data_IF_677013513199
#
_entry.id   IF_677013513199
#
_cell.length_a   1.000
_cell.length_b   1.000
_cell.length_c   1.000
_cell.angle_alpha   90.00
_cell.angle_beta   90.00
_cell.angle_gamma   90.00
#
_symmetry.space_group_name_H-M   'P 1'
#
loop_
_entity.id
_entity.type
_entity.pdbx_description
1 polymer ?
#
# COMPACT_ATOMS: atom_id res chain seq x y z
N UNK A 1 17.91 16.21 -0.22
CA UNK A 1 16.92 15.23 -0.02
C UNK A 1 17.28 14.09 1.13
N UNK A 2 16.67 14.32 2.43
CA UNK A 2 16.50 13.87 3.25
C UNK A 2 15.83 12.06 2.54
N UNK A 3 16.99 11.31 2.72
CA UNK A 3 16.56 9.95 2.47
C UNK A 3 15.69 9.30 3.81
N UNK A 4 14.53 8.64 3.69
CA UNK A 4 14.21 8.47 4.89
C UNK A 4 15.55 7.52 6.04
N UNK A 5 14.51 8.22 7.26
CA UNK A 5 15.68 7.81 8.10
C UNK A 5 15.77 6.42 8.23
N UNK A 6 17.13 6.19 8.68
CA UNK A 6 17.25 4.54 9.01
C UNK A 6 16.63 4.18 9.94
N UNK A 7 15.64 5.03 11.08
CA UNK A 7 14.77 4.84 12.28
C UNK A 7 13.64 3.98 11.39
N UNK A 8 13.03 4.44 10.34
CA UNK A 8 12.12 3.84 9.31
C UNK A 8 12.15 2.50 8.94
N UNK A 9 13.20 2.35 8.67
CA UNK A 9 13.69 1.52 7.95
C UNK A 9 13.62 0.47 8.95
N UNK A 10 14.08 0.61 10.63
CA UNK A 10 14.75 -0.40 11.36
C UNK A 10 13.32 -0.78 11.85
N UNK A 11 11.82 0.25 12.40
CA UNK A 11 10.82 0.06 12.60
C UNK A 11 10.04 -0.90 11.63
N UNK A 12 10.24 -0.57 10.63
CA UNK A 12 8.88 -1.45 9.60
C UNK A 12 9.80 -2.75 9.17
N UNK A 13 11.27 -3.15 9.79
CA UNK A 13 11.74 -4.17 9.46
C UNK A 13 11.63 -5.48 10.58
N UNK A 14 10.95 -4.97 11.93
CA UNK A 14 10.69 -5.73 12.45
C UNK A 14 10.03 -7.15 12.56
N UNK A 15 9.69 -8.27 12.75
CA UNK A 15 9.02 -9.40 12.80
C UNK A 15 7.29 -8.68 12.94
N UNK A 16 7.33 -8.30 14.32
CA UNK A 16 5.56 -7.67 14.56
C UNK A 16 4.93 -6.67 13.75
N UNK A 17 6.00 -5.87 13.01
CA UNK A 17 5.04 -5.00 12.42
C UNK A 17 4.49 -5.90 10.75
N UNK A 18 6.12 -6.25 9.97
CA UNK A 18 5.78 -7.08 8.89
C UNK A 18 4.64 -8.39 9.17
N UNK A 19 4.23 -8.49 10.49
CA UNK A 19 3.05 -9.45 10.71
C UNK A 19 2.04 -8.78 10.47
N UNK A 20 1.72 -7.65 11.52
CA UNK A 20 0.58 -7.12 11.23
C UNK A 20 0.31 -6.13 10.20
N UNK A 21 1.31 -5.67 9.48
CA UNK A 21 0.88 -5.72 8.04
C UNK A 21 0.18 -6.67 7.07
N UNK A 22 0.76 -7.68 6.88
CA UNK A 22 0.72 -9.08 6.64
C UNK A 22 -0.74 -9.45 6.81
N UNK A 23 -1.31 -9.58 7.80
CA UNK A 23 -2.43 -9.75 8.62
C UNK A 23 -3.78 -9.17 8.02
N UNK A 24 -3.44 -7.92 7.82
CA UNK A 24 -4.48 -6.63 6.61
C UNK A 24 -4.51 -6.68 5.76
N UNK A 25 -3.30 -7.34 4.82
CA UNK A 25 -3.33 -6.97 3.42
C UNK A 25 -4.63 -7.93 2.93
N UNK A 26 -5.52 -9.15 3.27
CA UNK A 26 -6.39 -9.01 2.58
C UNK A 26 -7.92 -8.37 2.85
N UNK A 27 -7.50 -7.48 4.14
CA UNK A 27 -8.96 -6.59 4.42
C UNK A 27 -9.11 -5.43 3.17
N UNK A 28 -8.33 -5.14 2.49
CA UNK A 28 -8.73 -4.35 1.39
C UNK A 28 -9.29 -3.22 2.53
N UNK A 29 -9.76 -2.31 1.39
CA UNK A 29 -9.92 -0.73 1.44
C UNK A 29 -10.77 -0.56 2.75
N UNK A 30 -10.37 0.51 3.59
CA UNK A 30 -11.50 0.55 4.64
C UNK A 30 -12.68 1.46 4.00
N UNK A 31 -13.88 1.95 5.02
CA UNK A 31 -14.54 2.78 4.33
C UNK A 31 -14.03 4.09 3.67
N UNK A 32 -13.41 4.88 4.06
CA UNK A 32 -12.82 6.15 3.69
C UNK A 32 -12.38 6.22 2.54
N UNK A 33 -11.03 5.32 2.37
CA UNK A 33 -10.40 4.89 1.24
C UNK A 33 -11.34 4.59 -0.25
N UNK A 34 -12.56 3.98 0.34
CA UNK A 34 -12.91 3.26 -0.90
C UNK A 34 -13.95 4.93 -1.07
N UNK A 35 -14.53 5.53 -0.27
CA UNK A 35 -15.40 6.92 -1.22
C UNK A 35 -14.39 7.88 -1.52
N UNK A 36 -13.21 7.98 -1.24
CA UNK A 36 -12.07 8.79 -1.89
C UNK A 36 -11.85 8.37 -3.67
N UNK A 37 -12.05 6.62 -3.64
CA UNK A 37 -11.71 6.16 -4.89
C UNK A 37 -12.82 6.52 -5.53
N UNK A 38 -14.35 6.10 -4.83
CA UNK A 38 -14.98 6.09 -5.76
C UNK A 38 -15.51 7.56 -6.31
N UNK A 39 -15.21 8.49 -5.55
CA UNK A 39 -14.85 9.83 -5.51
C UNK A 39 -14.44 10.14 -7.09
N UNK A 40 -13.22 10.16 -6.87
CA UNK A 40 -12.15 10.54 -7.97
C UNK A 40 -11.99 9.79 -9.23
N UNK A 41 -11.45 8.79 -8.81
CA UNK A 41 -11.18 7.37 -9.94
C UNK A 41 -12.48 7.08 -11.02
N UNK A 42 -12.79 7.72 -11.50
CA UNK A 42 -13.89 7.96 -12.49
C UNK A 42 -13.54 6.99 -13.61
N UNK A 43 -12.46 6.31 -13.95
CA UNK A 43 -12.34 5.65 -14.90
C UNK A 43 -11.22 4.47 -14.52
N UNK A 44 -10.83 3.60 -14.73
CA UNK A 44 -9.74 2.25 -14.42
C UNK A 44 -8.44 3.23 -15.26
N UNK A 45 -7.61 2.78 -14.55
CA UNK A 45 -6.10 3.61 -14.95
C UNK A 45 -5.08 3.29 -14.48
N UNK A 46 -3.96 3.87 -14.57
CA UNK A 46 -2.40 3.57 -14.28
C UNK A 46 -2.18 4.25 -12.29
N UNK A 47 -2.05 3.33 -11.43
CA UNK A 47 -1.96 3.77 -10.23
C UNK A 47 -0.93 3.50 -9.75
N UNK A 48 -0.07 4.72 -8.71
CA UNK A 48 1.12 4.71 -8.27
C UNK A 48 0.81 4.41 -6.80
N UNK A 49 0.67 3.30 -5.90
CA UNK A 49 0.69 3.29 -4.98
C UNK A 49 2.21 3.31 -3.97
N UNK A 50 2.25 4.38 -3.36
CA UNK A 50 3.36 5.23 -2.70
C UNK A 50 3.75 4.46 -0.96
N UNK A 51 4.39 3.81 -1.05
CA UNK A 51 4.34 3.09 1.00
C UNK A 51 3.11 2.34 0.82
N UNK A 52 3.87 1.18 -0.29
CA UNK A 52 2.59 0.15 -0.66
C UNK A 52 2.57 -1.04 0.58
N UNK A 53 3.73 -1.10 1.35
CA UNK A 53 3.46 -1.90 2.73
C UNK A 53 3.25 -3.33 1.99
N UNK A 54 2.16 -4.06 3.07
CA UNK A 54 1.70 -5.30 2.68
C UNK A 54 0.58 -5.37 1.52
N UNK A 55 0.46 -4.31 0.40
CA UNK A 55 -0.04 -4.24 -0.82
C UNK A 55 -1.58 -4.32 -0.12
N UNK A 56 -2.77 -4.06 1.06
CA UNK A 56 -3.59 -3.83 1.26
C UNK A 56 -4.92 -3.02 -0.24
N UNK A 57 -4.08 -1.76 -0.18
CA UNK A 57 -4.81 -1.07 -1.24
C UNK A 57 -4.50 -1.45 -2.46
N UNK A 58 -3.43 -1.93 -2.91
CA UNK A 58 -2.38 -1.89 -3.80
C UNK A 58 -3.81 -3.29 -4.58
N UNK A 59 -3.52 -4.31 -4.12
CA UNK A 59 -4.30 -5.59 -4.52
C UNK A 59 -5.34 -5.10 -4.68
N UNK A 60 -6.49 -4.34 -3.92
CA UNK A 60 -8.02 -4.20 -3.85
C UNK A 60 -8.15 -3.86 -5.36
N UNK A 61 -7.18 -2.15 -5.51
CA UNK A 61 -7.01 -1.32 -6.81
C UNK A 61 -6.76 -2.00 -7.81
N UNK A 62 -6.05 -3.60 -8.12
CA UNK A 62 -5.97 -4.19 -9.04
C UNK A 62 -7.56 -5.11 -9.33
N UNK A 63 -7.85 -5.80 -8.22
CA UNK A 63 -9.05 -6.77 -8.38
C UNK A 63 -10.14 -5.59 -8.82
N UNK A 64 -10.31 -4.43 -8.70
CA UNK A 64 -11.37 -3.64 -9.64
C UNK A 64 -10.77 -3.08 -10.55
N UNK A 65 -9.80 -3.53 -11.01
CA UNK A 65 -9.28 -3.74 -12.84
C UNK A 65 -8.34 -2.40 -12.73
N UNK A 66 -8.07 -1.46 -11.86
CA UNK A 66 -6.96 -0.56 -12.83
C UNK A 66 -5.69 -1.35 -12.65
N UNK A 67 -4.55 -0.71 -13.23
CA UNK A 67 -3.49 -1.03 -13.14
C UNK A 67 -2.85 -0.99 -12.16
N UNK A 68 -1.73 -1.26 -11.26
CA UNK A 68 -1.16 -0.70 -10.02
C UNK A 68 0.40 -1.02 -9.93
N UNK A 69 1.13 -0.25 -9.65
CA UNK A 69 2.64 0.26 -9.75
C UNK A 69 2.56 0.33 -8.26
N UNK A 70 3.17 -0.70 -7.41
CA UNK A 70 3.49 -0.61 -5.45
C UNK A 70 5.07 -0.26 -5.19
N UNK A 71 5.20 0.55 -4.31
CA UNK A 71 6.52 1.34 -4.50
C UNK A 71 6.83 0.77 -2.41
N UNK A 72 7.87 0.64 -1.84
CA UNK A 72 7.67 0.54 -0.80
C UNK A 72 9.49 1.37 -0.69
N UNK A 73 9.72 1.32 0.65
CA UNK A 73 11.35 2.00 1.11
C UNK A 73 11.35 0.27 2.03
N UNK A 74 11.10 -0.28 2.01
CA UNK A 74 11.36 -1.67 2.62
C UNK A 74 11.82 -2.26 1.62
N UNK A 75 12.65 -3.08 1.71
CA UNK A 75 12.48 -4.14 0.68
C UNK A 75 12.37 -5.26 0.69
N UNK A 76 11.27 -5.67 -0.13
CA UNK A 76 10.79 -7.29 0.42
C UNK A 76 11.63 -7.87 -0.18
N UNK A 77 13.13 -8.04 -0.03
CA UNK A 77 13.87 -9.09 -0.53
C UNK A 77 15.24 -9.65 0.75
#
# INVERSE_FOLDING_TARGET
MKICSKSVIDKYSQPEELKEYSDIADTGLDKAEGMIISKYFKEKGIILDAGCGGGREAVTLFKEGHKVIGIDIYPWI
#
